data_IF_108921842747
#
_entry.id   IF_108921842747
#
_cell.length_a   1.000
_cell.length_b   1.000
_cell.length_c   1.000
_cell.angle_alpha   90.00
_cell.angle_beta   90.00
_cell.angle_gamma   90.00
#
_symmetry.space_group_name_H-M   'P 1'
#
loop_
_entity.id
_entity.type
_entity.pdbx_description
1 polymer ?
#
# COMPACT_ATOMS: atom_id res chain seq x y z
N UNK A 1 -2.82 -14.28 -2.51
CA UNK A 1 -2.27 -14.93 -3.50
C UNK A 1 -0.76 -15.17 -2.59
N UNK A 2 -0.49 -16.25 -2.97
CA UNK A 2 0.93 -16.68 -2.46
C UNK A 2 2.07 -15.58 -2.59
N UNK A 3 2.72 -14.68 -1.53
CA UNK A 3 3.66 -13.90 -1.95
C UNK A 3 4.91 -14.07 -2.65
N UNK A 4 4.97 -14.19 -3.41
CA UNK A 4 6.11 -14.76 -5.00
C UNK A 4 7.58 -14.20 -4.23
N UNK A 5 8.02 -13.67 -3.34
CA UNK A 5 9.30 -13.33 -3.00
C UNK A 5 8.71 -13.33 -1.04
N UNK A 6 9.80 -13.96 -0.49
CA UNK A 6 9.57 -13.72 0.74
C UNK A 6 9.79 -12.25 1.40
N UNK A 7 9.42 -11.93 3.07
CA UNK A 7 10.11 -10.48 2.97
C UNK A 7 11.63 -10.56 3.11
N UNK A 8 12.06 -11.69 3.66
CA UNK A 8 13.41 -11.57 3.95
C UNK A 8 14.33 -11.97 2.60
N UNK A 9 13.67 -11.95 2.05
CA UNK A 9 14.66 -12.29 0.44
C UNK A 9 14.67 -10.90 -0.21
N UNK A 10 13.40 -10.18 0.15
CA UNK A 10 13.30 -8.47 -0.60
C UNK A 10 13.94 -7.96 0.22
N UNK A 11 13.90 -7.73 1.66
CA UNK A 11 15.43 -7.75 2.45
C UNK A 11 17.15 -7.50 2.06
N UNK A 12 17.53 -8.92 1.83
CA UNK A 12 19.10 -8.78 1.37
C UNK A 12 18.67 -8.91 0.35
N UNK A 13 17.82 -8.90 -0.57
CA UNK A 13 17.69 -8.47 -2.10
C UNK A 13 18.37 -6.76 -2.47
N UNK A 14 17.65 -5.56 -1.17
CA UNK A 14 17.81 -4.27 -1.14
C UNK A 14 19.12 -4.08 -0.29
N UNK A 15 19.64 -5.05 0.37
CA UNK A 15 21.11 -4.89 1.08
C UNK A 15 21.88 -4.91 0.31
N UNK A 16 22.25 -5.92 -0.58
CA UNK A 16 23.17 -6.15 -1.79
C UNK A 16 22.94 -5.14 -2.58
N UNK A 17 22.11 -4.65 -3.34
CA UNK A 17 21.56 -3.17 -3.95
C UNK A 17 22.51 -2.41 -3.39
N UNK A 18 22.36 -1.93 -2.05
CA UNK A 18 23.08 -0.74 -1.18
C UNK A 18 24.35 -1.13 -1.00
N UNK A 19 24.63 -2.12 -0.65
CA UNK A 19 26.38 -2.36 -0.62
C UNK A 19 26.85 -2.42 -1.97
N UNK A 20 26.63 -2.76 -3.10
CA UNK A 20 26.99 -2.36 -4.54
C UNK A 20 27.21 -1.04 -4.86
N UNK A 21 26.20 -0.25 -4.56
CA UNK A 21 26.03 1.34 -4.82
C UNK A 21 27.10 1.73 -4.27
N UNK A 22 27.26 1.53 -2.88
CA UNK A 22 28.49 2.12 -2.16
C UNK A 22 29.83 1.40 -2.75
N UNK A 23 30.26 0.59 -2.70
CA UNK A 23 31.32 -0.35 -2.71
C UNK A 23 31.64 0.50 -4.19
N UNK A 24 30.79 0.50 -5.45
CA UNK A 24 31.21 0.54 -6.87
C UNK A 24 31.02 1.67 -7.35
N UNK A 25 30.57 2.76 -6.47
CA UNK A 25 30.08 4.04 -6.45
C UNK A 25 29.08 3.94 -7.89
N UNK A 26 28.17 3.20 -8.39
CA UNK A 26 27.68 3.26 -9.58
C UNK A 26 26.11 3.51 -9.26
N UNK A 27 25.58 4.01 -10.68
CA UNK A 27 24.29 4.33 -10.62
C UNK A 27 23.22 3.12 -9.93
N UNK A 28 22.33 3.30 -9.24
CA UNK A 28 21.38 2.30 -8.70
C UNK A 28 20.75 1.50 -9.79
N UNK A 29 20.70 1.76 -10.95
CA UNK A 29 20.34 0.91 -12.34
C UNK A 29 21.12 0.05 -12.29
N UNK A 30 22.26 0.19 -12.22
CA UNK A 30 23.69 -0.81 -12.92
C UNK A 30 23.32 -1.75 -11.42
N UNK A 31 23.59 -1.36 -10.41
CA UNK A 31 23.60 -2.36 -9.71
C UNK A 31 21.84 -3.23 -9.05
N UNK A 32 20.98 -2.78 -9.46
CA UNK A 32 19.86 -3.41 -9.38
C UNK A 32 19.72 -4.60 -10.79
N UNK A 33 20.49 -4.42 -11.84
CA UNK A 33 21.07 -4.80 -13.28
C UNK A 33 21.74 -6.45 -12.78
N UNK A 34 23.09 -5.82 -11.89
CA UNK A 34 23.80 -7.13 -11.21
C UNK A 34 23.29 -8.24 -10.46
N UNK A 35 22.19 -7.13 -9.21
CA UNK A 35 21.88 -8.22 -8.11
C UNK A 35 20.75 -9.10 -9.15
N UNK A 36 20.03 -8.27 -10.02
CA UNK A 36 18.72 -9.20 -10.11
C UNK A 36 19.48 -10.34 -10.93
N UNK A 37 20.93 -10.45 -11.86
CA UNK A 37 21.35 -11.27 -12.79
C UNK A 37 21.96 -12.52 -11.52
N UNK A 38 22.67 -11.93 -10.45
CA UNK A 38 23.47 -12.71 -9.29
C UNK A 38 22.05 -13.29 -8.32
N UNK A 39 20.59 -12.94 -8.23
CA UNK A 39 20.10 -13.61 -7.81
C UNK A 39 18.98 -14.45 -8.24
N UNK A 40 19.51 -14.97 -9.62
CA UNK A 40 18.88 -15.76 -10.56
C UNK A 40 17.89 -15.84 -11.57
N UNK A 41 18.29 -14.24 -11.97
CA UNK A 41 17.22 -13.92 -13.28
C UNK A 41 16.08 -12.87 -12.74
N UNK A 42 15.91 -12.04 -11.37
CA UNK A 42 15.26 -10.98 -11.00
C UNK A 42 15.47 -10.12 -12.21
N UNK A 43 14.27 -9.43 -12.84
CA UNK A 43 14.00 -8.34 -13.28
C UNK A 43 14.67 -6.79 -12.33
N UNK A 44 15.46 -6.39 -13.28
CA UNK A 44 15.88 -5.29 -13.00
C UNK A 44 14.92 -4.07 -12.36
N UNK A 45 13.95 -4.11 -13.13
CA UNK A 45 12.74 -3.30 -12.93
C UNK A 45 12.05 -3.62 -11.48
N UNK A 46 11.94 -4.94 -10.96
CA UNK A 46 11.15 -5.20 -9.92
C UNK A 46 12.56 -4.73 -8.69
N UNK A 47 13.43 -5.21 -8.90
CA UNK A 47 14.06 -4.94 -7.83
C UNK A 47 14.46 -3.08 -7.42
N UNK A 48 14.08 -2.60 -8.36
CA UNK A 48 14.38 -1.14 -8.38
C UNK A 48 13.26 -1.02 -7.81
N UNK A 49 12.24 -0.82 -8.45
CA UNK A 49 10.70 -0.57 -7.60
C UNK A 49 10.94 -0.73 -6.16
N UNK A 50 11.21 -2.11 -5.60
CA UNK A 50 11.88 -2.28 -4.53
C UNK A 50 12.74 -1.27 -3.71
N UNK A 51 13.64 -0.99 -4.17
CA UNK A 51 14.58 -0.01 -4.11
C UNK A 51 14.07 1.14 -3.65
N UNK A 52 13.43 1.98 -4.67
CA UNK A 52 13.03 2.96 -5.14
C UNK A 52 12.08 3.48 -3.39
N UNK A 53 10.89 2.25 -3.03
CA UNK A 53 9.99 2.03 -2.19
C UNK A 53 10.87 2.40 -0.86
N UNK A 54 11.55 1.00 -0.80
CA UNK A 54 12.08 0.97 0.06
C UNK A 54 13.22 2.30 0.62
N UNK A 55 13.76 3.23 -0.15
CA UNK A 55 14.30 4.70 -0.16
C UNK A 55 12.90 5.74 0.32
N UNK A 56 11.91 5.46 0.09
CA UNK A 56 10.44 6.23 0.35
C UNK A 56 10.37 6.29 1.30
N UNK A 57 10.09 4.48 2.30
CA UNK A 57 9.53 4.18 3.43
C UNK A 57 10.88 4.62 4.60
N UNK A 58 12.18 4.89 4.24
CA UNK A 58 13.40 5.22 4.91
C UNK A 58 13.54 6.64 5.12
N UNK A 59 12.37 7.41 4.58
CA UNK A 59 12.58 8.56 4.33
C UNK A 59 13.64 9.61 3.36
N UNK A 60 14.40 8.47 2.99
CA UNK A 60 15.13 9.05 1.44
C UNK A 60 15.23 9.92 0.42
N UNK A 61 13.88 9.32 0.17
CA UNK A 61 13.13 10.02 -1.34
C UNK A 61 11.36 10.13 -0.67
N UNK A 62 11.06 11.41 -1.51
CA UNK A 62 9.65 12.04 -1.57
C UNK A 62 9.03 11.03 -1.94
N UNK A 63 7.90 10.48 -1.38
CA UNK A 63 6.98 9.83 -1.89
C UNK A 63 5.83 9.55 -0.94
N UNK A 64 4.89 8.54 -1.67
CA UNK A 64 4.01 8.04 -0.67
C UNK A 64 4.43 6.73 -0.28
N UNK A 65 4.22 6.76 1.66
CA UNK A 65 5.06 5.09 1.48
C UNK A 65 4.18 3.97 2.02
N UNK A 66 5.27 2.62 1.91
CA UNK A 66 4.18 1.41 2.34
C UNK A 66 2.83 1.33 3.35
N UNK A 67 3.17 2.03 4.31
CA UNK A 67 2.36 1.96 5.51
C UNK A 67 1.36 3.61 5.23
N UNK A 68 1.85 4.68 4.84
CA UNK A 68 0.61 5.45 4.29
C UNK A 68 -0.54 5.36 3.11
N UNK A 69 0.40 4.23 2.08
CA UNK A 69 -0.83 3.84 1.08
C UNK A 69 -1.76 2.59 1.91
N UNK A 70 -1.51 1.95 2.95
CA UNK A 70 -1.99 1.12 3.63
C UNK A 70 -3.43 1.51 4.18
N UNK A 71 -2.56 2.44 5.14
CA UNK A 71 -3.62 3.65 6.09
C UNK A 71 -4.50 4.07 5.56
N UNK A 72 -4.12 4.77 3.90
CA UNK A 72 -4.99 5.18 3.23
C UNK A 72 -6.31 4.48 3.02
N UNK A 73 -5.65 2.86 2.25
CA UNK A 73 -6.82 2.00 1.82
C UNK A 73 -7.79 1.55 3.29
N UNK A 74 -7.00 1.44 4.31
CA UNK A 74 -7.75 1.32 5.63
C UNK A 74 -8.98 2.54 5.82
N UNK A 75 -8.60 3.81 5.87
CA UNK A 75 -9.62 4.96 5.98
C UNK A 75 -10.71 5.07 4.92
N UNK A 76 -10.27 4.56 3.92
CA UNK A 76 -11.00 4.65 2.44
C UNK A 76 -12.45 3.51 2.77
N UNK A 77 -11.72 2.19 3.34
CA UNK A 77 -13.04 1.24 3.74
C UNK A 77 -14.12 1.72 4.92
N UNK A 78 -13.21 2.07 5.95
CA UNK A 78 -14.31 2.63 7.04
C UNK A 78 -14.39 3.29 6.54
N UNK A 79 -14.49 4.88 5.52
CA UNK A 79 -15.43 5.92 5.18
C UNK A 79 -16.40 5.67 4.45
N UNK A 80 -16.46 4.13 3.60
CA UNK A 80 -17.52 3.88 3.02
C UNK A 80 -18.32 3.15 3.46
N UNK A 81 -17.86 2.71 4.98
CA UNK A 81 -19.01 1.38 5.84
C UNK A 81 -19.28 2.57 6.49
N UNK A 82 -18.96 3.93 6.97
CA UNK A 82 -19.72 4.64 7.93
C UNK A 82 -20.79 5.11 6.90
N UNK A 83 -20.11 5.63 5.60
CA UNK A 83 -21.83 6.67 5.21
C UNK A 83 -22.33 5.88 4.75
N UNK A 84 -22.09 4.31 4.66
CA UNK A 84 -23.49 2.89 4.09
C UNK A 84 -24.45 3.43 5.75
N UNK A 85 -23.89 3.03 6.85
CA UNK A 85 -24.17 2.85 7.69
C UNK A 85 -24.89 4.18 8.14
N UNK A 86 -24.76 5.41 8.11
CA UNK A 86 -25.49 6.78 7.96
C UNK A 86 -26.68 6.99 7.03
N UNK A 87 -26.49 5.98 6.01
CA UNK A 87 -27.27 6.13 4.89
C UNK A 87 -28.73 4.80 5.29
N UNK A 88 -28.41 3.74 5.93
CA UNK A 88 -29.24 3.19 6.63
C UNK A 88 -30.11 3.80 7.66
N UNK A 89 -29.49 4.40 8.74
CA UNK A 89 -29.80 4.84 10.04
C UNK A 89 -31.15 6.53 9.42
N UNK A 90 -30.46 6.95 8.55
CA UNK A 90 -31.18 8.05 8.03
C UNK A 90 -32.61 7.78 7.47
N UNK A 91 -32.40 6.47 6.38
CA UNK A 91 -33.81 6.01 5.66
C UNK A 91 -34.68 5.05 6.87
N UNK A 92 -33.86 4.60 8.09
CA UNK A 92 -34.49 4.22 8.87
C UNK A 92 -35.52 5.25 9.99
N UNK A 93 -34.84 6.47 10.15
CA UNK A 93 -35.08 7.57 10.54
C UNK A 93 -36.23 8.51 9.77
N UNK A 94 -36.42 8.54 8.64
CA UNK A 94 -37.51 9.03 7.64
C UNK A 94 -38.64 8.15 7.41
N UNK A 95 -38.52 6.55 7.83
CA UNK A 95 -39.46 5.69 7.86
C UNK A 95 -40.55 5.89 9.06
N UNK A 96 -39.35 6.16 10.07
CA UNK A 96 -40.10 5.98 11.13
C UNK A 96 -41.02 7.38 11.48
N UNK A 97 -40.79 8.52 10.96
CA UNK A 97 -40.99 10.00 10.63
C UNK A 97 -42.20 10.23 10.31
N UNK A 98 -42.30 9.35 9.10
CA UNK A 98 -43.14 9.46 8.34
C UNK A 98 -44.53 8.34 8.72
N UNK A 99 -44.61 7.42 9.57
CA UNK A 99 -45.15 6.35 10.37
C UNK A 99 -46.06 7.27 11.63
N UNK A 100 -45.32 8.24 11.81
CA UNK A 100 -45.95 9.32 13.27
C UNK A 100 -46.45 10.15 12.73
N UNK A 101 -46.58 10.66 11.30
CA UNK A 101 -47.44 11.65 10.73
C UNK A 101 -48.58 10.82 9.75
N UNK A 102 -48.53 9.63 10.31
CA UNK A 102 -50.21 8.99 9.84
C UNK A 102 -51.27 8.72 10.26
N UNK A 103 -52.41 9.69 10.24
CA UNK A 103 -53.40 9.69 11.28
C UNK A 103 -53.76 8.03 11.50
N UNK A 104 -53.86 7.74 12.41
CA UNK A 104 -54.31 6.60 13.64
C UNK A 104 -55.74 6.83 13.27
N UNK A 105 -56.44 5.88 12.90
CA UNK A 105 -57.85 6.37 12.51
C UNK A 105 -58.13 4.51 13.71
N UNK A 106 -58.44 5.18 14.79
CA UNK A 106 -59.26 4.39 15.71
C UNK A 106 -60.63 3.89 14.54
#
# INVERSE_FOLDING_TARGET
>A
MPLKYSPEFKARALQLIEVRIQAEQCSGWVACTAVGEALGGISPHTLRNWWKQNRIDQGLAPGVSSEGSEEMRRLRRENLELRRANEIRRKASAFFAAELDRPTTK
#
